data_IF_623392208426
#
_entry.id   IF_623392208426
#
_cell.length_a   1.000
_cell.length_b   1.000
_cell.length_c   1.000
_cell.angle_alpha   90.00
_cell.angle_beta   90.00
_cell.angle_gamma   90.00
#
_symmetry.space_group_name_H-M   'P 1'
#
loop_
_entity.id
_entity.type
_entity.pdbx_description
1 polymer ?
#
# COMPACT_ATOMS: atom_id res chain seq x y z
N UNK A 1 35.28 -7.03 46.14
CA UNK A 1 34.81 -6.53 44.39
C UNK A 1 34.93 -7.07 43.74
N UNK A 2 33.84 -7.69 43.02
CA UNK A 2 33.72 -8.63 41.82
C UNK A 2 33.22 -7.80 40.64
N UNK A 3 34.26 -6.94 39.89
CA UNK A 3 33.43 -6.50 38.33
C UNK A 3 32.51 -7.72 38.02
N UNK A 4 31.83 -7.69 37.85
CA UNK A 4 30.49 -8.89 37.20
C UNK A 4 30.69 -8.94 35.33
N UNK A 5 31.87 -10.11 34.69
CA UNK A 5 32.43 -9.85 34.04
C UNK A 5 31.34 -10.88 32.70
N UNK A 6 30.24 -10.37 33.19
CA UNK A 6 29.24 -11.27 32.38
C UNK A 6 27.80 -9.84 32.04
N UNK A 7 27.99 -9.14 32.80
CA UNK A 7 27.13 -7.48 32.39
C UNK A 7 27.43 -6.87 30.89
N UNK A 8 28.85 -6.85 30.82
CA UNK A 8 29.21 -6.33 29.23
C UNK A 8 29.15 -7.22 27.93
N UNK A 9 29.20 -8.44 27.98
CA UNK A 9 28.90 -9.21 26.84
C UNK A 9 27.26 -9.23 26.79
N UNK A 10 26.77 -9.11 27.77
CA UNK A 10 24.90 -9.23 27.87
C UNK A 10 24.26 -8.22 27.27
N UNK A 11 24.83 -6.70 28.14
CA UNK A 11 24.75 -5.51 27.01
C UNK A 11 24.93 -5.12 25.75
N UNK A 12 25.76 -6.00 25.40
CA UNK A 12 26.42 -5.71 23.95
C UNK A 12 25.40 -6.47 23.18
N UNK A 13 24.93 -7.83 23.48
CA UNK A 13 24.04 -8.68 22.81
C UNK A 13 22.74 -7.78 22.83
N UNK A 14 22.38 -7.02 24.11
CA UNK A 14 21.26 -6.30 24.08
C UNK A 14 21.01 -5.13 22.98
N UNK A 15 22.34 -4.65 22.92
CA UNK A 15 22.46 -3.76 21.60
C UNK A 15 22.34 -3.98 20.14
N UNK A 16 22.80 -5.19 19.80
CA UNK A 16 22.99 -5.85 19.04
C UNK A 16 21.48 -6.18 18.44
N UNK A 17 20.96 -7.00 19.31
CA UNK A 17 19.23 -7.26 19.34
C UNK A 17 18.37 -6.16 18.95
N UNK A 18 18.76 -5.14 19.98
CA UNK A 18 17.57 -3.92 19.63
C UNK A 18 18.26 -2.79 18.27
N UNK A 19 19.55 -3.08 17.76
CA UNK A 19 20.06 -2.82 16.12
C UNK A 19 19.31 -3.81 15.17
N UNK A 20 19.49 -5.12 15.38
CA UNK A 20 18.64 -5.89 14.32
C UNK A 20 17.18 -5.58 14.31
N UNK A 21 16.25 -5.21 15.67
CA UNK A 21 14.91 -4.97 15.59
C UNK A 21 14.95 -4.05 14.61
N UNK A 22 15.72 -2.79 14.89
CA UNK A 22 14.98 -1.30 14.39
C UNK A 22 15.04 -1.62 13.36
N UNK A 23 16.13 -2.21 12.27
CA UNK A 23 16.24 -2.46 11.17
C UNK A 23 15.33 -3.32 10.40
N UNK A 24 15.04 -4.13 11.46
CA UNK A 24 13.93 -5.01 10.70
C UNK A 24 12.49 -3.92 10.33
N UNK A 25 12.73 -3.60 11.68
CA UNK A 25 11.22 -2.31 11.63
C UNK A 25 10.90 -1.07 10.33
N UNK A 26 12.33 -0.91 10.11
CA UNK A 26 12.38 0.12 9.30
C UNK A 26 12.67 -0.42 7.84
N UNK A 27 12.60 -1.94 7.91
CA UNK A 27 12.34 -2.69 6.47
C UNK A 27 11.00 -3.53 6.37
N UNK A 28 10.16 -3.79 7.66
CA UNK A 28 8.64 -3.53 7.34
C UNK A 28 7.44 -2.40 7.43
N UNK A 29 8.40 -1.34 6.88
CA UNK A 29 7.16 -0.01 6.13
C UNK A 29 7.67 -0.07 5.25
N UNK A 30 6.72 -0.99 4.59
CA UNK A 30 6.43 -1.10 3.29
C UNK A 30 5.66 0.19 2.93
N UNK A 31 6.32 1.96 2.85
CA UNK A 31 5.75 3.13 2.99
C UNK A 31 5.13 2.52 1.47
N UNK A 32 3.99 2.18 1.43
CA UNK A 32 2.96 2.39 -0.07
C UNK A 32 3.19 3.95 -0.73
N UNK A 33 3.40 4.04 -1.43
CA UNK A 33 3.62 5.53 -2.12
C UNK A 33 2.44 6.37 -2.36
N UNK A 34 2.26 7.17 -1.24
CA UNK A 34 1.21 7.95 -0.98
C UNK A 34 1.49 9.13 -1.06
N UNK A 35 0.63 9.98 -2.62
CA UNK A 35 0.76 11.48 -2.87
C UNK A 35 -0.43 11.72 -3.40
N UNK A 36 -0.12 13.26 -3.15
CA UNK A 36 -1.66 13.96 -3.22
C UNK A 36 -1.83 14.13 -4.76
N UNK A 37 -2.72 13.91 -5.27
CA UNK A 37 -2.57 14.51 -6.95
C UNK A 37 -3.35 15.05 -6.88
N UNK A 38 -3.64 15.57 -8.38
CA UNK A 38 -4.94 16.80 -8.71
C UNK A 38 -5.94 16.09 -9.24
N UNK A 39 -7.43 16.84 -9.17
CA UNK A 39 -8.30 16.68 -9.65
C UNK A 39 -8.43 15.89 -11.06
N UNK A 40 -7.86 17.03 -12.06
CA UNK A 40 -7.34 16.53 -13.40
C UNK A 40 -7.17 15.74 -14.10
N UNK A 41 -6.68 14.54 -12.82
CA UNK A 41 -6.07 13.18 -13.43
C UNK A 41 -7.36 12.32 -14.25
N UNK A 42 -7.05 11.60 -15.14
CA UNK A 42 -8.28 10.80 -15.61
C UNK A 42 -8.57 10.01 -15.16
N UNK A 43 -7.84 9.18 -14.04
CA UNK A 43 -8.33 8.10 -13.04
C UNK A 43 -8.98 8.89 -11.58
N UNK A 44 -8.43 10.09 -11.59
CA UNK A 44 -9.61 10.81 -10.44
C UNK A 44 -10.73 10.91 -11.50
N UNK A 45 -11.18 11.81 -12.23
CA UNK A 45 -12.10 12.11 -12.39
C UNK A 45 -13.28 10.54 -12.86
N UNK A 46 -12.55 9.57 -13.41
CA UNK A 46 -13.36 8.66 -13.75
C UNK A 46 -14.09 7.81 -12.43
N UNK A 47 -12.92 7.80 -11.20
CA UNK A 47 -13.52 7.40 -10.05
C UNK A 47 -14.56 8.34 -9.24
N UNK A 48 -14.50 9.71 -9.74
CA UNK A 48 -15.44 10.78 -9.16
C UNK A 48 -16.82 10.16 -9.66
N UNK A 49 -16.55 10.56 -11.04
CA UNK A 49 -18.17 9.82 -12.31
C UNK A 49 -18.66 8.54 -11.25
N UNK A 50 -17.61 7.85 -11.07
CA UNK A 50 -18.35 6.41 -10.44
C UNK A 50 -19.01 6.37 -9.51
N UNK A 51 -19.11 7.01 -8.46
CA UNK A 51 -18.75 7.53 -7.23
C UNK A 51 -20.09 8.36 -6.88
N UNK A 52 -20.39 9.77 -8.06
CA UNK A 52 -21.56 10.05 -8.13
C UNK A 52 -22.57 9.45 -8.75
N UNK A 53 -22.37 8.26 -10.08
CA UNK A 53 -22.84 7.43 -10.34
C UNK A 53 -23.96 6.35 -9.31
N UNK A 54 -22.64 5.46 -8.90
CA UNK A 54 -23.23 4.42 -7.67
C UNK A 54 -23.83 5.11 -6.41
N UNK A 55 -23.73 6.42 -6.08
CA UNK A 55 -24.47 7.18 -4.99
C UNK A 55 -25.66 7.44 -5.26
N UNK A 56 -25.90 8.09 -6.08
CA UNK A 56 -27.10 8.42 -7.24
C UNK A 56 -27.93 6.79 -6.81
N UNK A 57 -27.69 6.07 -7.80
CA UNK A 57 -28.06 4.96 -8.44
C UNK A 57 -29.07 4.08 -6.75
N UNK A 58 -27.91 4.53 -5.52
CA UNK A 58 -28.61 4.05 -4.39
C UNK A 58 -29.12 4.60 -3.32
N UNK A 59 -29.60 5.89 -3.70
CA UNK A 59 -29.97 6.87 -2.81
C UNK A 59 -32.08 6.73 -3.18
N UNK A 60 -32.46 6.96 -2.16
CA UNK A 60 -33.89 7.01 -2.92
C UNK A 60 -33.89 8.56 -3.18
N UNK A 61 -33.19 9.07 -2.95
CA UNK A 61 -33.86 10.45 -2.79
C UNK A 61 -34.38 11.04 -4.61
N UNK A 62 -35.37 12.06 -4.54
CA UNK A 62 -35.90 12.40 -5.90
C UNK A 62 -35.35 12.94 -6.70
N UNK A 63 -33.77 13.92 -5.87
CA UNK A 63 -32.39 14.37 -6.79
C UNK A 63 -31.35 13.74 -6.72
N UNK A 64 -30.62 13.98 -7.78
CA UNK A 64 -29.15 13.41 -7.70
C UNK A 64 -28.70 14.69 -6.82
N UNK A 65 -27.51 14.19 -6.70
CA UNK A 65 -26.72 14.74 -5.87
C UNK A 65 -25.31 14.64 -6.53
N UNK A 66 -24.62 15.94 -6.68
CA UNK A 66 -23.21 16.30 -7.17
C UNK A 66 -22.26 16.48 -6.25
N UNK A 67 -20.70 16.26 -6.57
CA UNK A 67 -19.61 16.87 -6.13
C UNK A 67 -19.48 18.26 -6.53
N UNK A 68 -19.49 19.15 -4.92
CA UNK A 68 -19.64 20.65 -5.15
C UNK A 68 -18.58 21.05 -4.95
N UNK A 69 -17.25 20.56 -4.41
CA UNK A 69 -16.01 21.05 -4.26
C UNK A 69 -15.31 19.05 -3.60
N UNK A 70 -13.72 19.32 -4.42
CA UNK A 70 -12.87 17.92 -3.80
C UNK A 70 -12.22 18.84 -2.97
N UNK A 71 -12.18 18.44 -2.27
CA UNK A 71 -10.54 19.03 -1.03
C UNK A 71 -9.01 18.42 -1.34
N UNK A 72 -9.39 17.68 -1.15
CA UNK A 72 -7.78 16.95 -1.67
C UNK A 72 -7.81 15.54 -2.52
N UNK A 73 -7.31 14.90 -2.92
CA UNK A 73 -6.97 13.61 -3.70
C UNK A 73 -5.92 12.46 -3.40
N UNK A 74 -6.09 11.51 -2.92
CA UNK A 74 -4.47 10.66 -2.36
C UNK A 74 -4.62 9.79 -2.99
N UNK A 75 -3.38 9.22 -4.23
CA UNK A 75 -3.52 7.97 -4.67
C UNK A 75 -2.25 7.10 -3.63
N UNK A 76 -3.00 6.39 -3.64
CA UNK A 76 -1.47 5.23 -3.35
C UNK A 76 -1.24 4.34 -4.13
N UNK A 77 -0.01 4.19 -4.86
CA UNK A 77 0.44 3.52 -6.10
C UNK A 77 1.69 2.50 -5.56
N UNK A 78 1.10 0.90 -5.90
CA UNK A 78 1.79 0.08 -6.01
C UNK A 78 1.91 -0.67 -7.49
N UNK A 79 3.43 -0.99 -7.32
CA UNK A 79 3.90 -1.65 -8.61
C UNK A 79 4.00 -3.31 -8.03
N UNK A 80 3.75 -3.69 -9.55
CA UNK A 80 3.61 -5.62 -8.93
C UNK A 80 4.17 -6.05 -10.34
N UNK A 81 5.55 -7.15 -10.21
CA UNK A 81 5.96 -7.81 -11.66
C UNK A 81 4.79 -9.14 -10.87
N UNK A 82 4.29 -9.36 -12.09
CA UNK A 82 4.13 -11.06 -11.65
C UNK A 82 4.66 -12.12 -12.96
N UNK A 83 4.94 -13.34 -12.64
CA UNK A 83 5.40 -14.10 -13.49
C UNK A 83 4.40 -15.24 -13.47
N UNK A 84 3.76 -15.52 -14.89
CA UNK A 84 2.51 -16.16 -15.20
C UNK A 84 2.58 -16.98 -16.19
N UNK A 85 2.11 -18.32 -15.72
CA UNK A 85 2.08 -19.31 -16.90
C UNK A 85 0.85 -19.88 -17.64
N UNK A 86 1.04 -19.56 -18.83
CA UNK A 86 -0.61 -19.92 -19.87
C UNK A 86 -0.12 -21.05 -20.96
N UNK A 87 -1.39 -21.60 -20.88
CA UNK A 87 -1.78 -22.74 -21.83
C UNK A 87 -3.27 -21.83 -22.96
N UNK A 88 -2.41 -21.05 -23.85
CA UNK A 88 -3.75 -20.32 -24.07
C UNK A 88 -5.21 -21.21 -25.23
N UNK A 89 -4.43 -22.82 -25.92
CA UNK A 89 -5.66 -23.06 -26.07
C UNK A 89 -6.80 -23.83 -25.19
N UNK A 90 -6.37 -23.91 -24.10
CA UNK A 90 -7.25 -24.59 -23.13
C UNK A 90 -7.70 -23.30 -22.08
N UNK A 91 -7.72 -22.21 -22.14
CA UNK A 91 -7.53 -20.90 -21.37
C UNK A 91 -7.28 -20.89 -20.21
N UNK A 92 -5.97 -21.75 -19.78
CA UNK A 92 -5.27 -21.90 -18.24
C UNK A 92 -4.35 -21.35 -18.19
N UNK A 93 -4.18 -20.51 -16.68
CA UNK A 93 -3.35 -19.55 -16.84
C UNK A 93 -2.85 -20.13 -14.77
N UNK A 94 -1.91 -19.76 -14.62
CA UNK A 94 -1.36 -19.96 -13.64
C UNK A 94 -0.16 -18.85 -12.58
N UNK A 95 -0.28 -17.81 -11.61
CA UNK A 95 0.36 -17.18 -11.65
C UNK A 95 1.95 -17.70 -10.88
N UNK A 96 3.16 -17.79 -11.38
CA UNK A 96 3.83 -18.56 -10.47
C UNK A 96 4.71 -17.78 -9.75
N UNK A 97 4.83 -16.19 -9.61
CA UNK A 97 5.41 -15.08 -8.93
C UNK A 97 4.45 -13.90 -9.10
N UNK A 98 4.77 -13.30 -7.73
CA UNK A 98 4.04 -11.69 -7.18
C UNK A 98 5.22 -11.62 -6.86
N UNK A 99 5.96 -10.01 -7.54
CA UNK A 99 7.11 -9.28 -6.12
C UNK A 99 6.18 -8.13 -6.62
N UNK A 100 5.72 -7.27 -5.26
CA UNK A 100 5.16 -6.21 -5.52
C UNK A 100 6.33 -4.97 -4.51
N UNK A 101 6.25 -3.64 -5.08
CA UNK A 101 6.92 -2.97 -5.15
C UNK A 101 6.34 -1.46 -4.61
N UNK A 102 6.95 -0.68 -3.25
CA UNK A 102 5.89 0.78 -3.22
C UNK A 102 6.49 1.61 -4.53
N UNK A 103 5.60 2.02 -4.92
CA UNK A 103 6.11 3.10 -6.49
C UNK A 103 6.70 4.30 -6.45
#
# INVERSE_FOLDING_TARGET
MMARPWQTPQLLLAILVALVALTHQERRKTFMSVEEVPVSEPQVIATLQFVINDFNKKSDDKYNFRIVRVLKVWKQQIECFYSVFVVPWFEKYKILNKNCTDG
#
